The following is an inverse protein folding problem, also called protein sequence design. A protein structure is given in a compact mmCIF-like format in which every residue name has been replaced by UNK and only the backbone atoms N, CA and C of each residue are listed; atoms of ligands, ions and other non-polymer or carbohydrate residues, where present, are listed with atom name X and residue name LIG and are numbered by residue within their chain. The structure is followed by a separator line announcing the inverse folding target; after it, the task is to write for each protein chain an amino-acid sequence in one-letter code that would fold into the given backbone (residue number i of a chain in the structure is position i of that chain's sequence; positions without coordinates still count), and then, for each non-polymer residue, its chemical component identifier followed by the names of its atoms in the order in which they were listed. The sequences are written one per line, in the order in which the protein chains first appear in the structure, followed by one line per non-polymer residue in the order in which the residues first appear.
data_IF_970919545192
#
_entry.id   IF_970919545192
#
_cell.length_a   1.000
_cell.length_b   1.000
_cell.length_c   1.000
_cell.angle_alpha   90.00
_cell.angle_beta   90.00
_cell.angle_gamma   90.00
#
_symmetry.space_group_name_H-M   'P 1'
#
loop_
_entity.id
_entity.type
_entity.pdbx_description
1 polymer ?
#
# COMPACT_ATOMS: atom_id res chain seq x y z
N UNK A 1 46.78 -29.60 2.06
CA UNK A 1 45.86 -30.22 2.27
C UNK A 1 44.57 -30.44 1.29
N UNK A 2 44.48 -31.58 0.84
CA UNK A 2 43.65 -31.76 0.02
C UNK A 2 42.03 -31.52 0.33
N UNK A 3 41.28 -31.04 -0.69
CA UNK A 3 40.06 -30.28 -1.13
C UNK A 3 39.00 -31.76 -1.55
N UNK A 4 38.64 -32.58 -0.61
CA UNK A 4 37.88 -33.89 -0.65
C UNK A 4 36.74 -33.30 -2.31
N UNK A 5 36.18 -33.79 -3.15
CA UNK A 5 35.64 -33.21 -4.14
C UNK A 5 33.90 -33.94 -3.09
N UNK A 6 33.43 -32.80 -3.54
CA UNK A 6 32.04 -32.70 -2.76
C UNK A 6 31.02 -33.94 -3.71
N UNK A 7 30.00 -34.61 -2.85
CA UNK A 7 29.29 -35.36 -3.74
C UNK A 7 28.32 -34.61 -4.59
N UNK A 8 27.74 -35.27 -5.39
CA UNK A 8 26.77 -34.76 -6.52
C UNK A 8 25.58 -34.71 -5.55
N UNK A 9 25.03 -35.59 -4.73
CA UNK A 9 24.02 -35.26 -3.55
C UNK A 9 24.32 -34.30 -2.54
N UNK A 10 25.23 -33.48 -2.06
CA UNK A 10 25.74 -32.88 -1.00
C UNK A 10 25.56 -31.38 -2.24
N UNK A 11 26.00 -31.26 -3.07
CA UNK A 11 25.89 -30.25 -4.00
C UNK A 11 24.34 -30.13 -4.45
N UNK A 12 23.70 -30.80 -4.72
CA UNK A 12 22.42 -30.51 -4.54
C UNK A 12 21.31 -30.49 -3.77
N UNK A 13 21.35 -30.74 -2.51
CA UNK A 13 21.28 -30.40 -0.99
C UNK A 13 21.57 -28.80 -1.02
N UNK A 14 22.82 -28.31 -0.69
CA UNK A 14 23.35 -27.17 -0.62
C UNK A 14 22.31 -26.17 -1.44
N UNK A 15 22.13 -26.82 -2.69
CA UNK A 15 21.33 -25.70 -4.23
C UNK A 15 20.16 -25.60 -3.63
N UNK A 16 19.56 -26.76 -2.93
CA UNK A 16 17.69 -26.67 -2.60
C UNK A 16 17.99 -25.81 -1.40
N UNK A 17 18.64 -25.55 -0.51
CA UNK A 17 18.53 -25.03 0.70
C UNK A 17 19.20 -23.51 0.12
N UNK A 18 20.11 -23.27 -0.73
CA UNK A 18 20.59 -21.95 -1.08
C UNK A 18 18.89 -21.20 -1.65
N UNK A 19 18.50 -22.33 -2.56
CA UNK A 19 17.17 -21.59 -3.21
C UNK A 19 16.18 -21.30 -2.17
N UNK A 20 16.07 -22.17 -0.82
CA UNK A 20 14.78 -21.83 0.30
C UNK A 20 14.90 -20.64 1.11
N UNK A 21 16.51 -20.52 1.40
CA UNK A 21 17.26 -19.21 1.63
C UNK A 21 16.59 -18.31 0.72
N UNK A 22 16.85 -18.17 -0.12
CA UNK A 22 16.32 -16.87 -1.01
C UNK A 22 15.19 -16.43 -1.69
N UNK A 23 14.11 -17.54 -1.18
CA UNK A 23 12.81 -17.40 -1.66
C UNK A 23 12.04 -16.78 -0.08
N UNK A 24 12.46 -17.28 1.25
CA UNK A 24 12.39 -16.92 2.56
C UNK A 24 12.72 -15.24 3.01
N UNK A 25 13.85 -14.91 1.87
CA UNK A 25 14.62 -13.48 2.00
C UNK A 25 13.39 -12.51 0.88
N UNK A 26 13.23 -12.91 0.03
CA UNK A 26 12.37 -12.10 -1.52
C UNK A 26 10.69 -11.94 -0.25
N UNK A 27 10.48 -13.08 0.18
CA UNK A 27 8.86 -13.28 1.21
C UNK A 27 9.30 -11.74 2.28
N UNK A 28 10.33 -12.18 2.97
CA UNK A 28 10.43 -10.84 3.77
C UNK A 28 10.82 -9.63 3.64
N UNK A 29 11.37 -9.50 1.98
CA UNK A 29 11.26 -8.21 1.66
C UNK A 29 9.96 -7.67 1.12
N UNK A 30 9.32 -8.35 0.90
CA UNK A 30 7.92 -8.15 0.23
C UNK A 30 6.99 -7.49 0.67
N UNK A 31 6.97 -8.85 2.29
CA UNK A 31 6.14 -8.55 2.98
C UNK A 31 6.47 -6.87 3.79
N UNK A 32 7.84 -6.83 4.20
CA UNK A 32 8.41 -5.66 4.50
C UNK A 32 8.02 -3.98 3.35
N UNK A 33 8.12 -4.69 2.24
CA UNK A 33 7.62 -3.59 1.49
C UNK A 33 5.93 -3.05 1.71
N UNK A 34 5.09 -4.29 1.25
CA UNK A 34 3.86 -4.21 1.86
C UNK A 34 3.05 -3.56 3.26
N UNK A 35 3.84 -3.65 4.13
CA UNK A 35 3.98 -3.29 5.42
C UNK A 35 3.96 -1.69 5.33
N UNK A 36 4.82 -0.92 5.07
CA UNK A 36 5.79 0.02 4.68
C UNK A 36 4.32 1.26 3.61
N UNK A 37 3.96 0.57 2.43
CA UNK A 37 2.97 0.39 1.80
C UNK A 37 1.28 0.78 2.38
N UNK A 38 1.08 0.10 3.38
CA UNK A 38 -0.11 -0.42 4.02
C UNK A 38 0.14 1.28 4.75
N UNK A 39 1.20 1.15 5.72
CA UNK A 39 1.12 2.15 6.71
C UNK A 39 0.82 3.88 6.25
N UNK A 40 2.01 4.29 4.56
CA UNK A 40 1.70 5.18 3.98
C UNK A 40 0.17 5.38 3.48
N UNK A 41 -0.55 4.53 2.97
CA UNK A 41 -2.01 4.76 2.64
C UNK A 41 -2.71 4.84 3.90
N UNK A 42 -2.63 4.59 5.04
CA UNK A 42 -3.16 5.12 6.45
C UNK A 42 -3.34 6.16 6.60
N UNK A 43 -2.17 7.21 6.61
CA UNK A 43 -1.86 8.41 6.72
C UNK A 43 -2.34 9.08 5.64
N UNK A 44 -2.25 8.88 4.50
CA UNK A 44 -2.75 9.49 3.44
C UNK A 44 -4.32 9.23 3.26
N UNK A 45 -5.11 8.57 3.67
CA UNK A 45 -6.40 8.45 3.90
C UNK A 45 -6.95 8.47 4.90
N UNK A 46 -6.26 8.96 6.50
CA UNK A 46 -6.51 9.91 7.38
C UNK A 46 -6.33 10.99 7.18
N UNK A 47 -5.51 11.21 6.34
CA UNK A 47 -5.47 12.93 6.00
C UNK A 47 -6.42 13.98 5.36
N UNK A 48 -6.88 12.68 4.52
CA UNK A 48 -7.92 13.00 3.42
C UNK A 48 -9.29 13.47 3.85
N UNK A 49 -9.34 12.04 5.44
CA UNK A 49 -10.35 12.59 5.94
C UNK A 49 -10.74 13.62 7.17
N UNK A 50 -9.56 13.98 7.68
CA UNK A 50 -9.69 15.57 8.19
C UNK A 50 -9.65 16.66 7.21
N UNK A 51 -8.93 16.85 5.93
CA UNK A 51 -9.04 17.91 5.05
C UNK A 51 -10.50 17.92 4.98
N UNK A 52 -11.61 16.85 4.69
CA UNK A 52 -12.69 16.75 4.02
C UNK A 52 -13.80 16.90 5.44
N UNK A 53 -13.66 17.02 6.45
CA UNK A 53 -13.96 17.07 7.47
C UNK A 53 -15.13 15.85 7.41
N UNK A 54 -14.63 14.81 6.77
CA UNK A 54 -15.42 13.39 7.03
C UNK A 54 -14.88 12.38 8.30
N UNK A 55 -14.53 12.85 9.27
CA UNK A 55 -14.14 11.84 10.57
C UNK A 55 -15.43 10.96 11.21
N UNK A 56 -16.51 11.22 10.72
CA UNK A 56 -17.69 11.17 10.73
C UNK A 56 -18.70 9.89 9.97
N UNK A 57 -17.63 9.80 9.01
CA UNK A 57 -17.73 8.41 8.03
C UNK A 57 -18.62 7.22 9.21
N UNK A 58 -19.35 6.33 8.41
CA UNK A 58 -19.54 5.12 9.24
C UNK A 58 -18.90 4.07 8.37
N UNK A 59 -18.40 3.21 9.21
CA UNK A 59 -17.41 1.89 8.72
C UNK A 59 -17.99 0.73 7.62
N UNK A 60 -19.19 1.07 8.00
CA UNK A 60 -20.61 -0.02 7.32
C UNK A 60 -20.57 0.94 5.54
N UNK A 61 -20.65 2.76 5.80
CA UNK A 61 -21.18 3.06 4.60
C UNK A 61 -19.53 2.96 4.49
N UNK A 62 -18.66 3.56 4.82
CA UNK A 62 -17.21 3.30 3.32
C UNK A 62 -17.00 1.86 3.21
N UNK A 63 -17.31 0.82 3.76
CA UNK A 63 -17.10 -0.37 3.24
C UNK A 63 -17.89 -1.02 2.31
N UNK A 64 -18.93 0.04 2.18
CA UNK A 64 -20.02 -0.58 0.77
C UNK A 64 -19.35 0.40 -0.28
N UNK A 65 -19.35 2.00 -0.13
CA UNK A 65 -18.82 2.47 -0.93
C UNK A 65 -17.63 2.01 -1.55
N UNK A 66 -16.58 1.13 -0.97
CA UNK A 66 -15.05 0.77 -1.34
C UNK A 66 -15.52 -0.58 -2.00
N UNK A 67 -16.58 -1.34 -1.69
CA UNK A 67 -17.18 -2.54 -1.99
C UNK A 67 -17.82 -2.04 -3.63
N UNK A 68 -18.69 -1.54 -3.65
CA UNK A 68 -19.36 -0.72 -4.35
C UNK A 68 -18.40 -0.66 -5.86
N UNK A 69 -17.14 0.55 -5.53
CA UNK A 69 -16.60 1.34 -6.16
C UNK A 69 -15.41 -0.01 -6.81
N UNK A 70 -15.36 -0.84 -5.92
CA UNK A 70 -14.25 -1.70 -6.31
C UNK A 70 -14.60 -2.91 -7.17
N UNK A 71 -16.03 -3.09 -7.42
CA UNK A 71 -16.94 -4.16 -8.23
C UNK A 71 -16.68 -3.40 -9.85
N UNK A 72 -15.98 -4.34 -10.85
CA UNK A 72 -15.81 -3.90 -12.58
C UNK A 72 -17.41 -3.94 -12.98
N UNK A 73 -18.63 -4.24 -12.59
CA UNK A 73 -19.72 -3.47 -13.00
C UNK A 73 -19.85 -2.76 -12.51
N UNK A 74 -19.50 -2.02 -11.92
CA UNK A 74 -19.79 -0.80 -11.54
C UNK A 74 -19.13 0.33 -12.19
N UNK A 75 -17.59 0.11 -12.86
CA UNK A 75 -16.92 1.04 -12.85
C UNK A 75 -17.51 2.23 -13.95
N UNK A 76 -18.52 2.24 -14.33
CA UNK A 76 -19.17 3.42 -15.39
C UNK A 76 -20.25 4.01 -14.70
N UNK A 77 -20.68 3.01 -13.28
CA UNK A 77 -21.85 3.69 -12.68
C UNK A 77 -22.26 4.81 -12.77
N UNK A 78 -23.06 5.80 -12.91
CA UNK A 78 -23.06 7.37 -12.47
C UNK A 78 -23.48 8.06 -11.23
N UNK A 79 -23.37 7.09 -10.48
CA UNK A 79 -22.99 7.72 -8.88
C UNK A 79 -21.69 7.69 -9.03
N UNK A 80 -20.65 6.96 -9.59
CA UNK A 80 -19.38 7.20 -9.56
C UNK A 80 -19.21 8.45 -10.02
N UNK A 81 -19.44 8.26 -11.11
CA UNK A 81 -19.14 9.69 -11.98
C UNK A 81 -20.04 10.89 -11.43
N UNK A 82 -20.42 11.36 -10.76
CA UNK A 82 -20.92 12.28 -9.98
C UNK A 82 -20.08 12.51 -8.84
N UNK A 83 -19.84 11.16 -8.10
CA UNK A 83 -18.27 12.00 -7.15
C UNK A 83 -17.28 12.12 -7.67
N UNK A 84 -17.14 12.05 -9.03
CA UNK A 84 -15.98 12.48 -9.64
C UNK A 84 -15.81 13.83 -9.68
N UNK A 85 -16.92 14.34 -10.14
CA UNK A 85 -17.18 16.00 -10.86
C UNK A 85 -17.83 16.46 -9.32
N UNK A 86 -17.84 16.15 -7.92
CA UNK A 86 -17.97 16.48 -6.81
C UNK A 86 -16.16 16.76 -6.28
N UNK A 87 -15.48 15.70 -6.72
CA UNK A 87 -14.41 16.41 -6.36
C UNK A 87 -13.80 16.75 -7.46
N UNK A 88 -13.49 16.96 -8.77
CA UNK A 88 -13.50 18.10 -9.66
C UNK A 88 -13.51 19.41 -9.20
N UNK A 89 -14.89 20.16 -8.62
CA UNK A 89 -15.42 20.88 -8.33
C UNK A 89 -14.75 21.65 -7.28
N UNK A 90 -14.30 20.80 -6.06
CA UNK A 90 -13.92 21.21 -5.11
C UNK A 90 -12.21 20.69 -4.60
N UNK A 91 -11.42 22.18 -4.82
CA UNK A 91 -10.44 21.98 -4.31
C UNK A 91 -10.21 21.29 -3.09
N UNK A 92 -9.46 19.98 -3.29
CA UNK A 92 -8.68 19.55 -2.04
C UNK A 92 -7.82 19.99 -1.12
N UNK A 93 -7.85 20.59 -0.02
CA UNK A 93 -7.64 22.00 1.22
C UNK A 93 -6.10 21.65 0.68
N UNK A 94 -5.17 22.47 0.39
CA UNK A 94 -3.96 21.69 -0.16
C UNK A 94 -3.44 22.34 1.43
N UNK A 95 -2.35 21.57 1.70
CA UNK A 95 -1.37 21.70 2.73
C UNK A 95 -1.13 22.97 3.39
N UNK A 96 -0.97 23.18 4.36
CA UNK A 96 -0.75 24.94 4.39
C UNK A 96 0.69 24.81 3.91
N UNK A 97 1.39 25.69 3.28
CA UNK A 97 3.08 26.00 2.63
C UNK A 97 3.35 26.22 4.54
N UNK A 98 4.43 25.13 4.71
CA UNK A 98 5.15 25.31 5.70
C UNK A 98 6.23 26.16 5.53
N UNK A 99 6.02 27.31 6.41
CA UNK A 99 6.47 28.61 6.17
C UNK A 99 7.51 28.51 6.74
N UNK A 100 8.81 28.47 6.49
CA UNK A 100 9.91 28.03 6.66
C UNK A 100 10.56 29.58 7.84
N UNK A 101 9.84 29.26 9.24
CA UNK A 101 10.17 29.89 10.49
C UNK A 101 11.02 29.94 10.38
N UNK A 102 12.32 30.56 9.58
CA UNK A 102 13.73 30.96 11.11
C UNK A 102 13.62 31.07 12.50
N UNK A 103 13.23 30.34 13.51
CA UNK A 103 14.02 30.78 14.53
C UNK A 103 15.39 31.64 14.58
N UNK A 104 15.11 32.86 15.37
CA UNK A 104 16.21 33.88 15.40
C UNK A 104 16.73 32.94 16.86
#
# INVERSE_FOLDING_TARGET
MATKALATATKIANLQQLKKERIAKIEAQLEHQQSQLLQKRKEELFTIFKACNALTIDDRLLIGFLKFAKDASNKNHSFLNELKEVHKKSKMPSKPKSGNVKTD
#
